data_IF_178817426694
#
_entry.id   IF_178817426694
#
_cell.length_a   1.000
_cell.length_b   1.000
_cell.length_c   1.000
_cell.angle_alpha   90.00
_cell.angle_beta   90.00
_cell.angle_gamma   90.00
#
_symmetry.space_group_name_H-M   'P 1'
#
loop_
_entity.id
_entity.type
_entity.pdbx_description
1 polymer ?
#
# COMPACT_ATOMS: atom_id res chain seq x y z
N UNK A 1 15.68 -27.89 -20.53
CA UNK A 1 14.37 -27.85 -20.42
C UNK A 1 13.40 -26.59 -19.39
N UNK A 2 13.34 -25.68 -19.32
CA UNK A 2 13.12 -24.87 -18.45
C UNK A 2 11.50 -25.48 -17.62
N UNK A 3 12.14 -24.77 -16.20
CA UNK A 3 10.78 -25.33 -15.21
C UNK A 3 10.57 -23.72 -14.49
N UNK A 4 9.38 -23.55 -15.71
CA UNK A 4 8.40 -22.36 -15.64
C UNK A 4 7.72 -22.33 -14.11
N UNK A 5 7.96 -21.77 -12.94
CA UNK A 5 6.78 -21.72 -11.79
C UNK A 5 5.46 -21.34 -12.22
N UNK A 6 4.93 -22.43 -10.94
CA UNK A 6 3.13 -21.43 -11.37
C UNK A 6 2.78 -20.25 -10.99
N UNK A 7 1.67 -20.16 -11.19
CA UNK A 7 1.54 -19.22 -10.20
C UNK A 7 1.14 -18.80 -8.22
N UNK A 8 1.05 -20.19 -8.46
CA UNK A 8 0.80 -19.85 -6.73
C UNK A 8 2.51 -20.09 -6.07
N UNK A 9 3.36 -20.60 -6.90
CA UNK A 9 5.07 -20.27 -6.39
C UNK A 9 5.22 -19.30 -6.44
N UNK A 10 4.99 -18.15 -7.39
CA UNK A 10 5.35 -16.68 -7.51
C UNK A 10 4.60 -16.28 -6.40
N UNK A 11 3.25 -16.40 -6.32
CA UNK A 11 2.59 -15.86 -5.38
C UNK A 11 3.25 -15.86 -3.80
N UNK A 12 3.70 -17.44 -3.58
CA UNK A 12 4.05 -17.49 -2.24
C UNK A 12 5.43 -16.54 -2.25
N UNK A 13 6.60 -16.44 -3.10
CA UNK A 13 7.78 -15.87 -3.27
C UNK A 13 7.41 -14.52 -2.99
N UNK A 14 6.62 -13.95 -3.73
CA UNK A 14 6.22 -12.46 -3.89
C UNK A 14 5.64 -12.32 -2.02
N UNK A 15 4.87 -12.83 -1.23
CA UNK A 15 4.22 -12.44 -0.20
C UNK A 15 5.05 -12.70 0.83
N UNK A 16 6.37 -13.09 0.82
CA UNK A 16 7.05 -13.33 1.78
C UNK A 16 8.04 -11.93 1.69
N UNK A 17 8.41 -11.24 0.79
CA UNK A 17 8.90 -10.06 0.70
C UNK A 17 8.11 -8.76 0.25
N UNK A 18 7.14 -8.66 0.16
CA UNK A 18 5.67 -7.78 -0.25
C UNK A 18 4.27 -7.31 0.58
N UNK A 19 4.42 -6.27 1.02
CA UNK A 19 3.35 -6.23 1.73
C UNK A 19 1.71 -6.40 1.13
N UNK A 20 1.33 -7.21 0.89
CA UNK A 20 -0.26 -6.91 -0.08
C UNK A 20 -1.82 -7.31 0.68
N UNK A 21 -2.34 -6.07 0.29
CA UNK A 21 -3.49 -6.39 0.16
C UNK A 21 -4.61 -5.65 -0.74
N UNK A 22 -5.56 -6.44 -0.73
CA UNK A 22 -6.96 -6.28 -1.63
C UNK A 22 -7.67 -5.19 -0.78
N UNK A 23 -8.99 -4.25 -2.09
CA UNK A 23 -9.61 -3.77 -1.64
C UNK A 23 -11.18 -3.75 -2.31
N UNK A 24 -12.03 -3.46 -1.99
CA UNK A 24 -13.21 -3.58 -2.54
C UNK A 24 -12.82 -2.27 -2.94
N UNK A 25 -14.36 -1.73 -4.35
CA UNK A 25 -14.20 -0.63 -4.62
C UNK A 25 -14.83 0.84 -3.64
N UNK A 26 -15.09 0.13 -2.48
CA UNK A 26 -14.93 1.48 -1.57
C UNK A 26 -14.31 1.67 -0.91
N UNK A 27 -12.67 0.83 -1.26
CA UNK A 27 -11.74 0.96 -0.50
C UNK A 27 -11.62 0.16 0.86
N UNK A 28 -12.64 -0.56 1.30
CA UNK A 28 -12.62 -1.48 2.58
C UNK A 28 -11.64 -2.62 2.47
N UNK A 29 -10.43 -3.31 3.18
CA UNK A 29 -9.97 -4.14 2.82
C UNK A 29 -10.29 -5.43 3.13
N UNK A 30 -10.33 -6.03 2.19
CA UNK A 30 -10.63 -7.47 1.58
C UNK A 30 -9.83 -8.56 1.79
N UNK A 31 -8.69 -8.28 1.41
CA UNK A 31 -7.14 -9.33 1.99
C UNK A 31 -6.41 -8.47 2.50
N UNK A 32 -5.32 -9.27 3.26
CA UNK A 32 -4.34 -8.88 3.85
C UNK A 32 -3.59 -10.24 4.06
N UNK A 33 -1.87 -9.83 3.49
CA UNK A 33 -1.48 -10.92 3.66
C UNK A 33 -0.51 -10.83 5.19
N UNK A 34 -0.03 -11.47 5.51
CA UNK A 34 1.01 -12.13 7.22
C UNK A 34 2.05 -11.40 6.91
N UNK A 35 2.56 -10.55 6.03
CA UNK A 35 3.16 -9.07 6.16
C UNK A 35 3.22 -8.31 6.37
N UNK A 36 1.56 -7.88 5.98
CA UNK A 36 0.99 -6.72 6.31
C UNK A 36 0.53 -6.66 8.04
N UNK A 37 0.09 -7.61 8.33
CA UNK A 37 -0.12 -8.29 9.86
C UNK A 37 0.68 -7.82 10.55
N UNK A 38 2.24 -8.67 10.20
CA UNK A 38 3.44 -8.28 11.27
C UNK A 38 4.06 -7.33 11.46
N UNK A 39 3.75 -6.41 9.59
CA UNK A 39 4.42 -4.78 9.86
C UNK A 39 3.65 -4.21 10.54
N UNK A 40 2.49 -3.87 10.41
CA UNK A 40 1.50 -3.08 11.45
C UNK A 40 1.38 -3.60 12.78
N UNK A 41 1.11 -4.33 13.29
CA UNK A 41 1.00 -5.37 14.20
C UNK A 41 -0.44 -5.32 14.43
N UNK A 42 -1.09 -5.02 13.55
CA UNK A 42 -2.81 -5.63 13.43
C UNK A 42 -3.19 -6.81 13.17
N UNK A 43 -4.16 -7.29 13.95
CA UNK A 43 -4.54 -9.18 13.48
C UNK A 43 -5.20 -8.75 12.60
N UNK A 44 -5.49 -9.68 11.55
CA UNK A 44 -6.03 -9.74 10.30
C UNK A 44 -7.19 -9.34 10.52
N UNK A 45 -8.04 -9.69 11.52
CA UNK A 45 -9.15 -9.39 11.88
C UNK A 45 -9.94 -8.10 12.23
N UNK A 46 -8.81 -7.16 12.69
CA UNK A 46 -8.98 -5.61 12.63
C UNK A 46 -8.88 -4.70 11.50
N UNK A 47 -7.91 -5.47 10.53
CA UNK A 47 -7.58 -4.95 9.44
C UNK A 47 -9.09 -5.36 8.25
N UNK A 48 -9.46 -6.59 8.05
CA UNK A 48 -10.53 -6.84 6.91
C UNK A 48 -12.07 -5.93 7.43
N UNK A 49 -12.02 -5.78 5.99
CA UNK A 49 -13.33 -4.48 6.45
C UNK A 49 -13.39 -3.75 6.81
N UNK A 50 -11.93 -3.46 7.02
CA UNK A 50 -11.60 -1.39 7.27
C UNK A 50 -11.73 -0.87 6.66
N UNK A 51 -11.69 0.44 6.29
CA UNK A 51 -10.87 0.78 5.27
C UNK A 51 -9.58 1.15 5.17
N UNK A 52 -9.19 0.85 4.46
CA UNK A 52 -7.29 0.88 4.21
C UNK A 52 -6.65 2.46 4.88
N UNK A 53 -7.60 3.67 5.02
CA UNK A 53 -7.16 4.55 5.64
C UNK A 53 -6.45 4.24 7.28
N UNK A 54 -6.49 2.71 7.57
CA UNK A 54 -6.39 2.86 8.71
C UNK A 54 -5.08 3.01 8.94
N UNK A 55 -4.01 2.80 8.03
CA UNK A 55 -2.71 3.06 8.17
C UNK A 55 -2.20 4.15 7.64
N UNK A 56 -3.08 4.93 7.23
CA UNK A 56 -2.64 6.28 6.76
C UNK A 56 -1.56 6.80 7.65
N UNK A 57 -0.83 7.89 7.54
CA UNK A 57 -0.23 9.20 8.35
C UNK A 57 -1.21 10.20 8.21
N UNK A 58 -1.55 10.93 9.32
CA UNK A 58 -2.20 12.12 9.48
C UNK A 58 -1.56 13.04 8.37
N UNK A 59 -0.40 13.16 8.33
CA UNK A 59 0.37 14.46 7.61
C UNK A 59 -0.01 14.28 6.09
N UNK A 60 0.10 12.92 5.58
CA UNK A 60 0.01 13.01 4.01
C UNK A 60 -1.14 13.48 3.28
N UNK A 61 -0.64 14.41 2.93
CA UNK A 61 -1.58 15.55 2.39
C UNK A 61 -3.18 14.67 1.49
N UNK A 62 -4.33 15.07 1.55
CA UNK A 62 -5.42 14.75 0.92
C UNK A 62 -5.32 14.76 -0.30
N UNK A 63 -5.11 15.11 -0.95
CA UNK A 63 -4.27 15.33 -2.86
C UNK A 63 -3.36 14.17 -2.86
N UNK A 64 -2.84 13.44 -2.30
CA UNK A 64 -2.63 12.60 -2.18
C UNK A 64 -3.17 11.10 -3.07
N UNK A 65 -3.87 11.32 -1.81
CA UNK A 65 -4.68 10.17 -2.12
C UNK A 65 -6.17 10.72 -3.13
N UNK A 66 -6.43 11.57 -3.55
CA UNK A 66 -7.12 11.93 -4.30
C UNK A 66 -6.51 11.64 -6.05
N UNK A 67 -5.30 12.34 -5.40
CA UNK A 67 -4.69 11.41 -7.38
C UNK A 67 -4.16 9.90 -7.44
N UNK A 68 -3.96 9.37 -6.27
CA UNK A 68 -4.43 7.63 -5.93
C UNK A 68 -5.50 7.58 -6.90
N UNK A 69 -6.92 7.81 -5.91
CA UNK A 69 -8.35 7.56 -6.42
C UNK A 69 -8.64 7.44 -7.96
N UNK A 70 -8.10 8.99 -9.09
CA UNK A 70 -8.31 9.27 -9.82
C UNK A 70 -7.64 8.39 -10.90
N UNK A 71 -6.75 8.32 -10.70
CA UNK A 71 -5.52 7.24 -11.06
C UNK A 71 -6.16 5.91 -10.95
N UNK A 72 -6.63 5.11 -10.36
CA UNK A 72 -6.81 3.71 -10.05
C UNK A 72 -8.61 3.00 -10.64
N UNK A 73 -9.17 4.89 -10.58
CA UNK A 73 -10.82 4.51 -10.44
C UNK A 73 -10.63 4.53 -12.48
N UNK A 74 -9.57 5.39 -12.79
CA UNK A 74 -9.73 5.24 -14.59
C UNK A 74 -8.73 4.29 -15.15
N UNK A 75 -8.76 3.09 -14.05
CA UNK A 75 -7.95 2.10 -14.72
C UNK A 75 -6.03 1.83 -14.73
N UNK A 76 -5.87 3.00 -14.42
CA UNK A 76 -4.45 3.64 -14.07
C UNK A 76 -3.53 2.42 -13.23
N UNK A 77 -2.27 2.78 -12.95
CA UNK A 77 -1.92 2.46 -11.65
C UNK A 77 -0.78 3.69 -11.11
N UNK A 78 -0.98 4.02 -9.79
CA UNK A 78 -0.32 4.82 -9.32
C UNK A 78 0.30 4.33 -8.24
N UNK A 79 1.84 5.17 -8.48
CA UNK A 79 2.83 4.79 -8.01
C UNK A 79 3.14 5.89 -6.62
N UNK A 80 3.77 5.47 -5.26
CA UNK A 80 3.83 6.73 -4.62
C UNK A 80 4.79 5.91 -3.15
N UNK A 81 5.82 6.69 -2.64
CA UNK A 81 6.41 6.86 -1.54
C UNK A 81 5.91 7.31 -0.23
N UNK A 82 5.12 6.70 0.36
CA UNK A 82 3.81 7.25 1.17
C UNK A 82 4.59 6.55 2.99
N UNK A 83 4.71 7.47 4.03
CA UNK A 83 4.48 7.00 5.15
C UNK A 83 3.05 6.76 5.52
N UNK A 84 3.22 5.33 6.68
CA UNK A 84 1.92 4.62 7.25
C UNK A 84 2.13 4.88 8.55
N UNK A 85 1.16 4.41 9.06
CA UNK A 85 1.48 4.02 10.80
C UNK A 85 0.84 2.91 10.91
N UNK A 86 1.33 2.34 12.07
CA UNK A 86 0.74 0.82 12.13
C UNK A 86 0.29 0.69 13.13
N UNK A 87 -0.68 0.28 14.53
CA UNK A 87 -0.94 0.19 15.38
C UNK A 87 -0.06 0.53 16.55
N UNK A 88 -0.35 1.26 17.31
CA UNK A 88 0.21 2.21 18.19
C UNK A 88 1.24 3.40 18.17
N UNK A 89 0.88 3.20 16.72
CA UNK A 89 1.75 4.59 15.80
C UNK A 89 2.67 3.96 15.30
N UNK A 90 3.44 2.86 15.00
CA UNK A 90 4.75 2.19 14.68
C UNK A 90 5.00 2.91 12.86
N UNK A 91 5.69 4.12 12.85
CA UNK A 91 6.10 4.83 11.74
C UNK A 91 6.87 3.61 10.48
N UNK A 92 6.14 3.55 9.32
CA UNK A 92 7.03 2.87 8.36
C UNK A 92 6.93 3.70 6.96
N UNK A 93 8.12 3.35 6.40
CA UNK A 93 8.12 4.56 4.73
C UNK A 93 7.70 3.23 3.78
N UNK A 94 6.79 3.14 2.99
CA UNK A 94 6.68 2.49 2.25
C UNK A 94 6.53 2.54 0.57
N UNK A 95 7.72 2.16 -0.53
CA UNK A 95 7.48 2.66 -1.62
C UNK A 95 5.52 1.18 -2.21
N UNK A 96 4.55 2.39 -2.95
CA UNK A 96 3.47 1.63 -3.00
C UNK A 96 3.20 1.57 -4.29
N UNK A 97 2.74 0.49 -4.61
CA UNK A 97 2.04 0.32 -6.32
C UNK A 97 0.90 0.32 -5.65
N UNK A 98 -0.33 0.94 -6.32
CA UNK A 98 -2.05 0.22 -6.21
C UNK A 98 -2.66 0.47 -7.67
N UNK A 99 -3.24 -0.67 -7.82
CA UNK A 99 -4.02 -1.11 -9.36
C UNK A 99 -5.02 -1.41 -9.16
N UNK A 100 -5.99 -1.50 -10.30
CA UNK A 100 -6.92 -2.07 -10.42
C UNK A 100 -7.30 -3.43 -10.43
N UNK A 101 -7.84 -4.25 -10.71
CA UNK A 101 -8.57 -5.89 -10.77
C UNK A 101 -9.45 -5.57 -11.48
N UNK A 102 -9.76 -6.56 -13.08
CA UNK A 102 -10.39 -6.76 -13.64
C UNK A 102 -10.81 -7.59 -13.77
N UNK A 103 -12.05 -8.09 -14.12
CA UNK A 103 -13.04 -9.22 -14.66
C UNK A 103 -12.92 -9.40 -15.68
N UNK A 104 -13.23 -10.74 -16.90
CA UNK A 104 -13.30 -10.99 -18.09
C UNK A 104 -13.66 -10.12 -19.01
N UNK A 105 -14.71 -9.14 -18.63
CA UNK A 105 -15.11 -8.22 -19.09
C UNK A 105 -14.64 -6.97 -19.51
N UNK A 106 -13.38 -6.69 -18.26
CA UNK A 106 -12.67 -5.20 -18.41
C UNK A 106 -13.48 -4.89 -17.34
N UNK A 107 -14.24 -4.77 -16.44
CA UNK A 107 -14.67 -4.10 -15.45
C UNK A 107 -13.89 -4.32 -14.18
N UNK A 108 -13.68 -3.17 -13.25
CA UNK A 108 -13.08 -2.90 -12.44
C UNK A 108 -13.38 -3.19 -11.23
N UNK A 109 -12.98 -4.57 -10.72
CA UNK A 109 -13.74 -5.17 -9.48
C UNK A 109 -13.29 -5.21 -7.86
N UNK A 110 -11.97 -4.29 -7.98
CA UNK A 110 -11.29 -4.63 -6.60
C UNK A 110 -10.26 -3.86 -6.68
N UNK A 111 -9.13 -3.31 -5.71
CA UNK A 111 -8.14 -2.77 -6.17
C UNK A 111 -7.05 -3.73 -5.44
N UNK A 112 -5.97 -3.73 -5.86
CA UNK A 112 -4.64 -4.25 -4.91
C UNK A 112 -3.42 -3.47 -4.97
N UNK A 113 -3.38 -3.74 -3.69
CA UNK A 113 -1.93 -2.58 -2.65
C UNK A 113 -0.32 -3.27 -2.69
N UNK A 114 0.26 -3.47 -3.30
CA UNK A 114 1.98 -4.21 -3.36
C UNK A 114 2.88 -2.62 -3.13
N UNK A 115 3.24 -2.85 -1.65
CA UNK A 115 4.20 -2.16 -0.84
C UNK A 115 5.50 -3.11 -0.59
N UNK A 116 6.16 -2.04 -0.56
CA UNK A 116 7.80 -2.55 -0.08
C UNK A 116 8.03 -1.61 1.12
N UNK A 117 8.58 -2.10 2.19
CA UNK A 117 9.27 -1.09 2.90
C UNK A 117 10.56 -1.01 2.73
N UNK A 118 11.14 0.52 2.67
CA UNK A 118 12.14 1.48 2.26
C UNK A 118 12.68 1.90 4.16
N UNK A 119 13.79 1.20 4.21
CA UNK A 119 14.28 1.38 5.18
C UNK A 119 15.30 2.39 5.64
N UNK A 120 15.89 3.15 4.61
CA UNK A 120 16.77 4.18 4.75
C UNK A 120 15.66 5.79 4.17
N UNK A 121 15.05 5.37 4.00
CA UNK A 121 13.66 6.47 4.11
C UNK A 121 13.13 6.11 5.22
N UNK A 122 12.62 6.02 6.07
CA UNK A 122 12.28 5.58 7.76
C UNK A 122 13.41 5.99 8.29
N UNK A 123 14.62 5.32 8.43
CA UNK A 123 15.57 6.80 9.30
C UNK A 123 15.74 8.13 8.68
N UNK A 124 15.34 8.70 7.66
CA UNK A 124 15.13 10.38 7.57
C UNK A 124 13.77 10.46 7.97
N UNK A 125 12.67 9.98 7.92
CA UNK A 125 11.52 10.70 8.65
C UNK A 125 11.74 10.27 10.10
N UNK A 126 12.35 9.63 10.47
CA UNK A 126 12.79 9.32 12.46
C UNK A 126 13.33 10.31 12.75
N UNK A 127 14.46 10.59 12.17
CA UNK A 127 15.31 11.39 12.97
C UNK A 127 14.96 13.46 12.22
N UNK A 128 14.01 13.19 11.51
CA UNK A 128 13.75 14.68 11.02
C UNK A 128 11.76 14.64 11.43
N UNK A 129 11.74 15.76 12.48
CA UNK A 129 10.23 16.82 12.44
C UNK A 129 9.69 16.25 11.00
N UNK A 130 8.87 15.32 10.63
CA UNK A 130 7.90 15.19 9.54
C UNK A 130 6.73 16.20 9.41
N UNK A 131 6.68 16.80 8.55
CA UNK A 131 5.78 18.15 8.43
C UNK A 131 5.03 17.52 6.73
N UNK A 132 3.94 18.73 6.39
CA UNK A 132 3.56 18.94 5.03
C UNK A 132 4.15 18.94 4.02
N UNK A 133 5.00 20.10 4.45
CA UNK A 133 5.78 20.51 3.11
C UNK A 133 6.59 19.41 3.20
N UNK A 134 7.43 19.18 4.02
CA UNK A 134 8.80 18.14 3.45
C UNK A 134 8.09 16.72 2.82
N UNK A 135 7.11 16.48 3.49
CA UNK A 135 6.30 15.44 2.53
C UNK A 135 6.15 16.04 1.22
N UNK A 136 5.61 17.52 0.66
CA UNK A 136 5.04 17.40 -0.50
C UNK A 136 6.24 17.66 -1.21
N UNK A 137 7.23 18.54 -0.55
CA UNK A 137 8.64 18.29 -1.61
C UNK A 137 9.15 17.05 -1.80
N UNK A 138 9.41 15.87 -0.75
CA UNK A 138 9.77 14.53 -1.02
C UNK A 138 8.95 14.16 -2.43
N UNK A 139 7.67 14.30 -2.39
CA UNK A 139 6.67 13.54 -3.11
C UNK A 139 6.92 14.16 -4.31
N UNK A 140 7.13 15.51 -4.43
CA UNK A 140 6.97 16.39 -5.76
C UNK A 140 8.45 15.70 -6.68
N UNK A 141 9.38 15.78 -5.63
CA UNK A 141 10.61 15.12 -6.36
C UNK A 141 10.70 13.92 -6.84
N UNK A 142 10.08 12.94 -6.58
CA UNK A 142 10.01 11.52 -7.06
C UNK A 142 9.07 11.61 -7.91
#
# INVERSE_FOLDING_TARGET
MHDTPDNSQLLNALQKVMVISTTDLQGNITYANDLFCTLTGFAREELIGRPHSIVRHPDVPKAVYKDMWDTIKAGGIWTGIVPNLGKGGVLYVVDTTVQPLFDAEGNITAYISIRRVVNDLMQDFEQVEFSKEKFDDFYEAA
#
